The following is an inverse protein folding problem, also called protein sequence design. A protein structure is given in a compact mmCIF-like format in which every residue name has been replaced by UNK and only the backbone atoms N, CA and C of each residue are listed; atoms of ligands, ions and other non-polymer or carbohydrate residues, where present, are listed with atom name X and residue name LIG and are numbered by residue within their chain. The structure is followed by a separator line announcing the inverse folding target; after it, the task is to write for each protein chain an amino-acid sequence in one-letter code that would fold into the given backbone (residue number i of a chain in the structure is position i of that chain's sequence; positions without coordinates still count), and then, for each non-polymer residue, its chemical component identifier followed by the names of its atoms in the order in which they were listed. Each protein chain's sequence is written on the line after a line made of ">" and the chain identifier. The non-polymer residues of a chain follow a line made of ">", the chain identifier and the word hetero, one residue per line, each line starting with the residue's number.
data_IF_678587000701
#
_entry.id   IF_678587000701
#
_cell.length_a   1.000
_cell.length_b   1.000
_cell.length_c   1.000
_cell.angle_alpha   90.00
_cell.angle_beta   90.00
_cell.angle_gamma   90.00
#
_symmetry.space_group_name_H-M   'P 1'
#
loop_
_entity.id
_entity.type
_entity.pdbx_description
1 polymer ?
#
# COMPACT_ATOMS: atom_id res chain seq x y z
N UNK A 1 -0.68 29.08 -11.04
CA UNK A 1 -1.31 27.84 -11.28
C UNK A 1 -1.73 27.39 -10.10
N UNK A 2 -3.42 27.18 -10.43
CA UNK A 2 -4.30 26.28 -9.57
C UNK A 2 -3.74 25.56 -8.80
N UNK A 3 -3.57 24.72 -7.21
CA UNK A 3 -3.50 23.95 -6.38
C UNK A 3 -4.99 23.38 -7.22
N UNK A 4 -5.01 22.32 -7.50
CA UNK A 4 -6.08 21.32 -7.79
C UNK A 4 -5.89 20.78 -6.06
N UNK A 5 -7.63 20.68 -5.31
CA UNK A 5 -7.66 20.57 -3.95
C UNK A 5 -7.40 18.77 -4.11
N UNK A 6 -6.74 18.90 -2.66
CA UNK A 6 -6.41 17.42 -2.30
C UNK A 6 -7.42 17.12 -1.95
N UNK A 7 -7.80 16.09 -3.43
CA UNK A 7 -8.31 14.95 -3.37
C UNK A 7 -7.64 13.92 -2.33
N UNK A 8 -8.38 13.23 -1.11
CA UNK A 8 -7.99 11.93 -0.44
C UNK A 8 -6.73 11.13 -1.02
N UNK A 9 -5.11 11.06 -0.43
CA UNK A 9 -4.66 11.02 -1.07
C UNK A 9 -4.24 9.26 -2.00
N UNK A 10 -4.62 9.18 -2.79
CA UNK A 10 -4.45 8.09 -3.46
C UNK A 10 -4.22 6.63 -2.89
N UNK A 11 -4.80 5.71 -2.28
CA UNK A 11 -4.43 4.92 -1.12
C UNK A 11 -3.49 4.22 -1.90
N UNK A 12 -3.67 3.67 -3.60
CA UNK A 12 -2.70 3.35 -4.45
C UNK A 12 -1.35 3.24 -4.12
N UNK A 13 -1.58 5.11 -4.41
CA UNK A 13 -0.07 5.85 -4.53
C UNK A 13 0.44 5.73 -2.87
N UNK A 14 -0.01 6.24 -2.04
CA UNK A 14 0.42 6.20 -0.55
C UNK A 14 1.44 5.01 -0.26
N UNK A 15 0.20 3.89 -0.59
CA UNK A 15 0.73 2.73 0.05
C UNK A 15 2.13 2.14 -1.28
N UNK A 16 2.27 2.31 -2.02
CA UNK A 16 3.61 2.61 -2.92
C UNK A 16 4.57 3.20 -2.02
N UNK A 17 4.15 4.30 -1.48
CA UNK A 17 5.27 5.38 -1.25
C UNK A 17 5.79 4.78 0.16
N UNK A 18 4.65 4.85 1.11
CA UNK A 18 5.08 4.30 2.48
C UNK A 18 5.12 2.64 3.03
N UNK A 19 4.76 1.51 2.09
CA UNK A 19 4.68 0.45 2.38
C UNK A 19 6.03 -0.21 1.74
N UNK A 20 6.00 -0.02 0.16
CA UNK A 20 6.72 -0.30 -0.81
C UNK A 20 8.41 0.63 -1.16
N UNK A 21 8.18 1.66 -0.78
CA UNK A 21 9.75 2.21 -0.75
C UNK A 21 9.23 3.16 -2.40
N UNK A 22 8.67 3.06 -2.81
CA UNK A 22 8.51 3.55 -3.93
C UNK A 22 8.89 5.67 -4.04
N UNK A 23 9.32 5.65 -5.01
CA UNK A 23 9.59 7.25 -5.24
C UNK A 23 8.88 7.86 -6.25
N UNK A 24 8.62 9.35 -5.99
CA UNK A 24 8.09 10.00 -7.40
C UNK A 24 6.35 9.32 -7.73
N UNK A 25 5.78 9.41 -7.02
CA UNK A 25 4.43 8.52 -7.29
C UNK A 25 3.82 9.12 -7.76
N UNK A 26 3.39 9.36 -9.28
CA UNK A 26 2.26 10.40 -9.85
C UNK A 26 1.51 9.27 -10.64
N UNK A 27 0.23 10.15 -11.07
CA UNK A 27 -0.52 9.52 -11.97
C UNK A 27 -0.39 10.08 -13.51
N UNK A 28 -0.46 9.10 -14.28
CA UNK A 28 -0.26 9.05 -15.79
C UNK A 28 -0.75 8.52 -16.42
N UNK A 29 -1.57 8.64 -17.60
CA UNK A 29 -2.82 7.90 -18.50
C UNK A 29 -3.59 7.16 -17.56
N UNK A 30 -4.35 7.68 -16.53
CA UNK A 30 -4.97 6.96 -15.50
C UNK A 30 -4.35 5.67 -14.97
N UNK A 31 -2.78 5.56 -14.53
CA UNK A 31 -2.20 4.32 -14.10
C UNK A 31 -1.18 5.16 -13.08
N UNK A 32 -0.91 4.83 -12.24
CA UNK A 32 0.31 5.15 -10.88
C UNK A 32 1.57 4.91 -12.29
N UNK A 33 2.56 5.71 -11.93
CA UNK A 33 3.98 5.21 -12.54
C UNK A 33 4.66 6.20 -11.42
N UNK A 34 5.82 4.97 -10.99
CA UNK A 34 6.77 5.92 -9.89
C UNK A 34 7.82 4.95 -10.22
N UNK A 35 9.50 5.27 -8.99
CA UNK A 35 10.36 4.52 -9.29
C UNK A 35 10.27 3.81 -8.05
N UNK A 36 10.90 2.08 -8.20
CA UNK A 36 11.44 1.27 -7.55
C UNK A 36 12.84 1.28 -7.64
N UNK A 37 13.79 0.47 -6.11
CA UNK A 37 14.79 -0.12 -6.45
C UNK A 37 14.78 -1.31 -7.14
N UNK A 38 15.71 -1.67 -8.33
CA UNK A 38 15.74 -2.72 -8.81
C UNK A 38 17.12 -3.85 -7.61
N UNK A 39 17.08 -5.07 -8.12
CA UNK A 39 18.04 -5.87 -7.42
C UNK A 39 19.44 -5.22 -7.15
N UNK A 40 19.91 -4.41 -8.01
CA UNK A 40 20.95 -3.89 -7.35
C UNK A 40 21.07 -2.35 -7.04
N UNK A 41 19.75 -2.02 -6.69
CA UNK A 41 19.75 -0.86 -6.03
C UNK A 41 19.63 0.40 -6.69
N UNK A 42 19.87 0.17 -8.51
CA UNK A 42 19.21 1.61 -8.91
C UNK A 42 17.78 1.93 -8.88
N UNK A 43 17.58 2.86 -8.98
CA UNK A 43 15.96 3.01 -8.74
C UNK A 43 15.78 3.09 -10.59
N UNK A 44 14.11 2.39 -10.91
CA UNK A 44 13.60 2.51 -12.26
C UNK A 44 12.48 2.28 -12.14
N UNK A 45 12.28 3.20 -13.36
CA UNK A 45 10.56 3.51 -13.38
C UNK A 45 9.85 2.57 -13.91
N UNK A 46 8.45 2.26 -12.89
CA UNK A 46 7.95 1.37 -13.46
C UNK A 46 6.47 1.38 -12.96
N UNK A 47 5.37 0.78 -13.53
CA UNK A 47 3.82 0.97 -13.32
C UNK A 47 3.62 0.65 -11.82
N UNK A 48 3.20 1.72 -11.13
CA UNK A 48 2.83 1.41 -9.94
C UNK A 48 1.88 0.18 -9.72
N UNK A 49 1.76 -1.33 -9.06
CA UNK A 49 0.82 -2.44 -9.32
C UNK A 49 -0.80 -1.65 -8.16
N UNK A 50 -1.74 -1.81 -8.69
CA UNK A 50 -2.84 -1.21 -8.44
C UNK A 50 -3.26 -2.31 -7.07
N UNK A 51 -2.78 -1.86 -5.59
CA UNK A 51 -2.52 -2.56 -4.56
C UNK A 51 -3.94 -2.13 -3.51
N UNK A 52 -4.84 -1.14 -4.12
CA UNK A 52 -5.90 -0.59 -3.31
C UNK A 52 -7.70 -1.94 -4.11
N UNK A 53 -7.14 -1.96 -5.47
CA UNK A 53 -8.50 -2.74 -6.28
C UNK A 53 -7.60 -4.21 -6.54
N UNK A 54 -6.49 -4.49 -7.01
CA UNK A 54 -6.17 -6.21 -7.34
C UNK A 54 -6.03 -6.96 -5.95
N UNK A 55 -6.83 -7.96 -5.95
CA UNK A 55 -6.89 -8.82 -4.91
C UNK A 55 -5.38 -9.49 -4.76
N UNK A 56 -4.83 -9.70 -5.96
CA UNK A 56 -3.28 -10.57 -6.45
C UNK A 56 -1.68 -9.72 -5.66
N UNK A 57 -1.89 -8.30 -6.18
CA UNK A 57 -1.58 -7.05 -5.48
C UNK A 57 -1.22 -6.97 -4.05
N UNK A 58 -2.55 -7.44 -3.82
CA UNK A 58 -2.89 -7.29 -1.91
C UNK A 58 -2.48 -8.01 -1.17
N UNK A 59 -2.23 -9.65 -1.70
CA UNK A 59 -1.29 -10.17 -0.84
C UNK A 59 0.41 -9.74 -0.91
N UNK A 60 0.49 -9.13 -1.79
CA UNK A 60 2.05 -8.45 -1.36
C UNK A 60 2.30 -7.69 -0.26
N UNK A 61 1.21 -6.85 0.06
CA UNK A 61 1.33 -5.79 1.23
C UNK A 61 1.35 -6.86 2.83
N UNK A 62 0.86 -8.08 2.63
CA UNK A 62 0.96 -9.03 3.98
C UNK A 62 2.36 -9.11 3.83
N UNK A 63 3.15 -9.99 2.70
CA UNK A 63 4.34 -10.59 2.99
C UNK A 63 5.41 -9.16 2.95
N UNK A 64 5.28 -7.89 2.65
CA UNK A 64 6.02 -7.18 3.08
C UNK A 64 6.00 -6.33 4.67
N UNK A 65 4.62 -6.25 4.91
CA UNK A 65 3.95 -6.29 6.86
C UNK A 65 5.46 -7.01 7.74
N UNK A 66 5.57 -7.98 7.08
CA UNK A 66 6.21 -9.03 7.17
C UNK A 66 8.03 -9.10 7.84
N UNK A 67 8.05 -8.04 6.20
CA UNK A 67 9.74 -8.21 6.47
C UNK A 67 10.01 -6.68 7.06
N UNK A 68 8.68 -6.07 7.47
CA UNK A 68 9.48 -4.81 7.72
C UNK A 68 9.14 -4.87 9.54
N UNK A 69 8.66 -6.38 10.06
CA UNK A 69 8.44 -6.39 11.18
C UNK A 69 7.53 -5.95 11.65
N UNK A 70 6.44 -5.38 10.88
CA UNK A 70 5.15 -4.85 11.44
C UNK A 70 3.46 -6.16 11.56
N UNK A 71 3.94 -7.64 11.16
CA UNK A 71 2.79 -8.11 10.94
C UNK A 71 1.58 -7.92 12.55
N UNK A 72 2.24 -7.92 13.06
CA UNK A 72 1.08 -7.93 14.73
C UNK A 72 0.22 -7.14 14.72
N UNK A 73 0.69 -5.73 14.31
CA UNK A 73 0.11 -4.64 14.43
C UNK A 73 -0.85 -4.25 13.09
N UNK A 74 -0.10 -4.87 12.16
CA UNK A 74 -1.27 -4.76 10.89
C UNK A 74 -2.25 -5.87 11.11
N UNK A 75 -1.97 -7.20 11.50
CA UNK A 75 -3.59 -8.18 12.14
C UNK A 75 -3.60 -7.37 12.72
N UNK A 76 -3.61 -6.95 14.09
CA UNK A 76 -4.79 -5.89 14.97
C UNK A 76 -5.10 -4.31 14.28
N UNK A 77 -4.61 -4.11 13.24
CA UNK A 77 -5.43 -2.71 12.17
C UNK A 77 -6.52 -3.34 11.62
N UNK A 78 -6.10 -4.83 10.59
CA UNK A 78 -6.98 -5.03 9.94
C UNK A 78 -8.47 -6.01 10.76
N UNK A 79 -7.88 -6.59 12.08
CA UNK A 79 -8.97 -6.82 12.57
C UNK A 79 -9.91 -5.48 13.16
N UNK A 80 -9.73 -4.71 13.32
CA UNK A 80 -10.21 -3.39 13.86
C UNK A 80 -11.12 -3.15 12.71
N UNK A 81 -10.37 -2.53 11.24
CA UNK A 81 -10.50 -1.80 10.43
C UNK A 81 -11.83 -2.90 9.63
N UNK A 82 -11.82 -4.34 9.65
CA UNK A 82 -13.05 -5.55 9.38
C UNK A 82 -14.46 -5.83 10.72
N UNK A 83 -14.28 -4.89 11.60
CA UNK A 83 -14.81 -4.96 12.61
C UNK A 83 -14.93 -6.56 12.81
N UNK A 84 -14.28 -7.43 12.84
CA UNK A 84 -14.48 -8.60 12.99
C UNK A 84 -13.12 -9.41 13.80
N UNK A 85 -13.54 -9.45 15.09
CA UNK A 85 -12.53 -9.90 16.25
C UNK A 85 -11.41 -11.33 15.49
N UNK A 86 -12.05 -11.93 14.42
CA UNK A 86 -11.39 -13.46 14.15
C UNK A 86 -11.46 -13.24 12.64
N UNK A 87 -10.99 -12.53 11.78
CA UNK A 87 -11.47 -12.73 10.22
C UNK A 87 -10.21 -13.11 9.57
N UNK A 88 -9.71 -14.44 9.14
CA UNK A 88 -8.14 -14.25 8.50
C UNK A 88 -7.76 -13.70 7.88
N UNK A 89 -7.11 -13.19 7.73
CA UNK A 89 -6.28 -11.95 6.71
C UNK A 89 -6.71 -12.37 4.85
N UNK A 90 -7.29 -13.77 4.67
CA UNK A 90 -7.76 -13.94 3.49
C UNK A 90 -8.92 -13.34 3.24
N UNK A 91 -9.57 -12.62 4.03
CA UNK A 91 -10.95 -11.87 4.20
C UNK A 91 -10.97 -10.65 3.72
N UNK A 92 -9.72 -9.95 3.99
CA UNK A 92 -9.76 -8.42 3.92
C UNK A 92 -9.74 -7.70 2.67
N UNK A 93 -10.38 -7.12 2.48
CA UNK A 93 -10.00 -6.52 1.04
C UNK A 93 -9.39 -5.65 0.75
N UNK A 94 -8.63 -5.39 -0.66
CA UNK A 94 -7.20 -4.59 -0.96
C UNK A 94 -7.31 -3.23 0.01
N UNK A 95 -8.16 -2.52 -0.07
CA UNK A 95 -8.42 -1.17 0.30
C UNK A 95 -8.25 -1.67 1.73
N UNK A 96 -8.77 -2.15 2.77
CA UNK A 96 -8.72 -2.72 4.08
C UNK A 96 -7.23 -3.21 4.28
N UNK A 97 -6.25 -3.72 3.34
CA UNK A 97 -5.34 -4.28 3.35
C UNK A 97 -4.18 -2.91 3.38
N UNK A 98 -4.56 -1.86 2.71
CA UNK A 98 -3.50 -0.98 2.37
C UNK A 98 -3.84 0.30 3.42
N UNK A 99 -5.04 0.71 4.05
CA UNK A 99 -5.35 0.85 4.88
C UNK A 99 -4.80 0.58 6.44
N UNK A 100 -4.51 -0.71 6.68
CA UNK A 100 -3.95 -1.54 8.06
C UNK A 100 -3.01 -1.33 8.01
N UNK A 101 -2.34 -1.83 6.62
CA UNK A 101 -0.35 -1.10 6.49
C UNK A 101 -0.34 0.00 6.43
N UNK A 102 -0.66 1.12 6.28
CA UNK A 102 -0.50 2.58 6.32
C UNK A 102 -0.49 2.90 8.17
N UNK A 103 -1.75 2.81 8.55
CA UNK A 103 -1.58 2.70 10.30
C UNK A 103 -0.27 1.82 10.53
N UNK A 104 -0.49 0.59 10.33
CA UNK A 104 0.69 -0.24 11.25
C UNK A 104 2.05 0.34 11.07
N UNK A 105 1.84 1.38 10.15
CA UNK A 105 3.49 2.29 9.88
C UNK A 105 3.75 3.68 10.55
N UNK A 106 2.51 3.54 10.99
CA UNK A 106 2.66 4.94 11.76
C UNK A 106 2.93 4.89 13.11
N UNK A 107 3.81 5.92 13.82
CA UNK A 107 4.27 5.86 14.88
C UNK A 107 3.60 5.83 15.88
#
# INVERSE_FOLDING_TARGET
>A
MPKKPVSDPDLTAETAEKVFGWRNVHKYDGKFIGKKPDKLGRWRTATVPDYAADTGQAFAIDERMKQLGRSEHYVKELARLTKAARLPAGWATPEQRCKAALKALRK
#
